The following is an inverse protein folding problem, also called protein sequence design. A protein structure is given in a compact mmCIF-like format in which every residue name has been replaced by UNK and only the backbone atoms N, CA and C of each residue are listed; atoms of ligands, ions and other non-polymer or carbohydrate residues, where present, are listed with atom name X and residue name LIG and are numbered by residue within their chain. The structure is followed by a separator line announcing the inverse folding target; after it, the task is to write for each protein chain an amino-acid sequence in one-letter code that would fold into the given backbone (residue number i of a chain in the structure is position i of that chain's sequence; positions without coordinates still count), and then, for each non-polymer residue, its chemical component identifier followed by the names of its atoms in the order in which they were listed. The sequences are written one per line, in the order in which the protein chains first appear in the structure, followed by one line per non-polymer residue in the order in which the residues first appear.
data_IF_729651864118
#
_entry.id   IF_729651864118
#
_cell.length_a   1.000
_cell.length_b   1.000
_cell.length_c   1.000
_cell.angle_alpha   90.00
_cell.angle_beta   90.00
_cell.angle_gamma   90.00
#
_symmetry.space_group_name_H-M   'P 1'
#
loop_
_entity.id
_entity.type
_entity.pdbx_description
1 polymer ?
#
# COMPACT_ATOMS: atom_id res chain seq x y z
N UNK A 1 14.07 -22.42 -3.42
CA UNK A 1 12.86 -22.01 -3.14
C UNK A 1 12.18 -21.13 -4.38
N UNK A 2 11.59 -20.77 -5.33
CA UNK A 2 10.79 -20.18 -6.31
C UNK A 2 9.81 -19.33 -5.27
N UNK A 3 9.80 -17.76 -5.56
CA UNK A 3 8.58 -16.88 -4.58
C UNK A 3 7.93 -16.72 -6.01
N UNK A 4 6.80 -16.43 -5.58
CA UNK A 4 5.21 -16.84 -6.44
C UNK A 4 5.58 -15.12 -6.55
N UNK A 5 4.87 -14.46 -7.76
CA UNK A 5 4.94 -12.84 -8.11
C UNK A 5 3.50 -13.14 -9.24
N UNK A 6 2.84 -11.94 -8.60
CA UNK A 6 1.61 -11.81 -8.83
C UNK A 6 2.03 -10.06 -9.88
N UNK A 7 0.80 -10.03 -10.73
CA UNK A 7 0.78 -9.11 -11.48
C UNK A 7 -1.01 -8.40 -11.22
N UNK A 8 -0.90 -7.01 -11.10
CA UNK A 8 -1.94 -6.55 -11.46
C UNK A 8 -2.53 -6.70 -12.93
N UNK A 9 -3.75 -6.91 -13.12
CA UNK A 9 -4.17 -6.87 -15.01
C UNK A 9 -3.54 -5.63 -15.67
N UNK A 10 -3.68 -4.41 -15.62
CA UNK A 10 -2.87 -3.14 -16.12
C UNK A 10 -1.23 -2.77 -16.02
N UNK A 11 -0.62 -3.97 -15.48
CA UNK A 11 0.97 -3.93 -15.48
C UNK A 11 1.47 -3.99 -16.64
N UNK A 12 2.20 -2.67 -17.20
CA UNK A 12 2.49 -2.58 -18.39
C UNK A 12 4.22 -2.73 -18.00
N UNK A 13 4.87 -3.36 -18.95
CA UNK A 13 6.81 -3.49 -18.76
C UNK A 13 7.00 -2.93 -19.92
N UNK A 14 8.32 -1.87 -20.01
CA UNK A 14 8.67 -1.11 -21.15
C UNK A 14 9.75 -2.60 -21.53
N UNK A 15 10.02 -2.66 -22.57
CA UNK A 15 11.21 -3.39 -23.18
C UNK A 15 12.77 -2.92 -22.86
N UNK A 16 13.27 -3.80 -21.85
CA UNK A 16 15.02 -2.94 -21.49
C UNK A 16 15.50 -4.14 -22.18
N UNK A 17 16.48 -3.09 -23.58
CA UNK A 17 17.55 -3.24 -24.63
C UNK A 17 19.08 -2.88 -23.50
N UNK A 18 20.09 -3.98 -23.25
CA UNK A 18 21.43 -3.89 -23.17
C UNK A 18 21.24 -3.83 -21.28
N UNK A 19 20.10 -4.03 -20.67
CA UNK A 19 20.06 -3.93 -19.38
C UNK A 19 20.87 -5.01 -18.81
N UNK A 20 22.32 -4.81 -17.89
CA UNK A 20 22.86 -4.97 -17.13
C UNK A 20 22.58 -4.30 -15.59
N UNK A 21 22.76 -5.56 -14.37
CA UNK A 21 22.23 -5.14 -13.05
C UNK A 21 23.50 -6.01 -12.45
N UNK A 22 23.94 -5.15 -11.03
CA UNK A 22 24.83 -6.07 -10.16
C UNK A 22 23.78 -5.35 -9.03
N UNK A 23 23.69 -6.39 -8.02
CA UNK A 23 23.39 -5.99 -6.85
C UNK A 23 21.85 -6.98 -6.05
N UNK A 24 21.45 -6.34 -4.91
CA UNK A 24 20.19 -7.23 -4.75
C UNK A 24 18.71 -7.41 -5.38
N UNK A 25 18.36 -8.34 -5.07
CA UNK A 25 16.86 -8.49 -5.86
C UNK A 25 16.03 -7.40 -5.59
N UNK A 26 15.60 -7.00 -4.45
CA UNK A 26 15.13 -5.33 -3.86
C UNK A 26 15.53 -4.29 -4.75
N UNK A 27 16.82 -4.09 -4.94
CA UNK A 27 17.10 -2.87 -5.47
C UNK A 27 16.93 -2.97 -7.17
N UNK A 28 16.83 -4.13 -7.52
CA UNK A 28 16.22 -4.50 -9.17
C UNK A 28 15.16 -4.16 -9.05
N UNK A 29 13.96 -4.94 -8.22
CA UNK A 29 12.88 -4.65 -8.00
C UNK A 29 12.60 -3.14 -7.86
N UNK A 30 13.34 -2.27 -7.20
CA UNK A 30 12.85 -0.68 -7.31
C UNK A 30 13.05 -0.30 -8.47
N UNK A 31 14.07 -0.69 -9.60
CA UNK A 31 14.50 -0.03 -10.59
C UNK A 31 13.57 -0.32 -11.88
N UNK A 32 13.21 -1.63 -11.91
CA UNK A 32 12.35 -1.97 -12.62
C UNK A 32 11.41 -1.41 -12.59
N UNK A 33 10.47 -1.52 -11.55
CA UNK A 33 9.39 -0.96 -11.22
C UNK A 33 9.15 0.68 -11.05
N UNK A 34 10.24 1.84 -10.70
CA UNK A 34 10.35 2.73 -10.96
C UNK A 34 10.16 2.99 -12.43
N UNK A 35 11.27 2.10 -13.31
CA UNK A 35 11.04 2.26 -14.74
C UNK A 35 9.83 2.39 -15.21
N UNK A 36 8.84 1.45 -14.85
CA UNK A 36 7.80 0.92 -15.66
C UNK A 36 6.38 1.80 -14.92
N UNK A 37 6.56 2.57 -14.12
CA UNK A 37 5.74 3.55 -12.98
C UNK A 37 5.01 2.35 -12.62
N UNK A 38 4.99 0.83 -11.81
CA UNK A 38 4.81 0.23 -10.89
C UNK A 38 5.44 0.42 -9.46
N UNK A 39 4.60 -0.69 -8.70
CA UNK A 39 4.98 -0.65 -7.54
C UNK A 39 4.97 -1.86 -7.15
N UNK A 40 5.87 -2.41 -6.13
CA UNK A 40 5.63 -3.91 -5.84
C UNK A 40 5.92 -4.07 -4.31
N UNK A 41 5.27 -5.20 -3.71
CA UNK A 41 5.30 -5.17 -2.24
C UNK A 41 5.14 -6.41 -1.99
N UNK A 42 6.37 -7.18 -1.05
CA UNK A 42 6.49 -8.39 -0.75
C UNK A 42 5.64 -9.16 0.65
N UNK A 43 4.48 -9.71 0.42
CA UNK A 43 3.70 -10.43 1.38
C UNK A 43 3.52 -11.81 0.94
N UNK A 44 3.62 -12.24 2.88
CA UNK A 44 3.34 -13.45 2.96
C UNK A 44 4.43 -15.35 1.87
N UNK A 45 5.49 -14.76 1.25
CA UNK A 45 6.04 -15.33 0.57
C UNK A 45 5.95 -14.48 -1.01
N UNK A 46 5.02 -13.71 -0.89
CA UNK A 46 4.66 -13.69 -2.36
C UNK A 46 5.14 -12.46 -2.53
N UNK A 47 5.55 -12.16 -4.00
CA UNK A 47 5.74 -10.56 -4.38
C UNK A 47 4.46 -10.16 -5.72
N UNK A 48 4.46 -8.71 -5.16
CA UNK A 48 2.93 -8.21 -5.73
C UNK A 48 3.83 -7.11 -6.67
N UNK A 49 3.01 -7.12 -7.50
CA UNK A 49 3.50 -6.09 -8.46
C UNK A 49 1.97 -5.74 -9.06
N UNK A 50 2.07 -4.06 -8.50
CA UNK A 50 0.76 -3.45 -9.15
C UNK A 50 0.80 -2.36 -10.23
N UNK A 51 0.37 -1.63 -11.14
CA UNK A 51 0.30 -0.38 -11.74
C UNK A 51 0.28 0.70 -10.47
N UNK A 52 0.93 2.07 -10.68
CA UNK A 52 0.84 3.13 -9.69
C UNK A 52 -0.82 3.24 -9.89
N UNK A 53 -0.92 3.45 -8.38
CA UNK A 53 -2.79 3.49 -8.12
C UNK A 53 -3.31 2.56 -8.40
N UNK A 54 -3.00 1.34 -8.60
CA UNK A 54 -4.25 -0.32 -8.82
C UNK A 54 -4.08 -0.95 -7.90
N UNK A 55 -4.85 -1.72 -7.12
CA UNK A 55 -4.52 -2.97 -6.15
C UNK A 55 -4.83 -4.19 -6.87
N UNK A 56 -4.35 -4.79 -6.68
CA UNK A 56 -3.96 -6.67 -6.88
C UNK A 56 -5.49 -6.96 -6.98
N UNK A 57 -6.41 -6.58 -5.79
CA UNK A 57 -7.57 -7.27 -5.81
C UNK A 57 -8.68 -6.80 -6.35
N UNK A 58 -9.63 -7.42 -6.85
CA UNK A 58 -11.03 -6.78 -7.63
C UNK A 58 -12.36 -7.02 -6.01
N UNK A 59 -11.87 -7.35 -4.84
CA UNK A 59 -12.72 -7.06 -4.09
C UNK A 59 -12.39 -6.24 -3.33
N UNK A 60 -13.40 -5.66 -2.58
CA UNK A 60 -13.44 -4.79 -1.84
C UNK A 60 -13.87 -4.43 -0.70
N UNK A 61 -13.34 -4.68 0.60
CA UNK A 61 -13.76 -4.84 2.26
C UNK A 61 -14.28 -3.23 2.87
N UNK A 62 -15.43 -3.57 2.97
CA UNK A 62 -16.49 -2.36 3.88
C UNK A 62 -15.44 -1.92 4.88
N UNK A 63 -15.22 -0.64 4.83
CA UNK A 63 -14.67 -0.32 6.65
C UNK A 63 -15.13 0.48 7.34
N UNK A 64 -16.46 0.10 7.84
CA UNK A 64 -17.27 1.09 8.70
C UNK A 64 -17.97 0.94 10.20
N UNK A 65 -18.37 1.31 10.97
CA UNK A 65 -18.65 1.44 12.63
C UNK A 65 -19.32 0.03 12.57
N UNK A 66 -19.85 -0.24 11.83
CA UNK A 66 -20.59 -1.52 11.86
C UNK A 66 -19.83 -2.97 11.47
N UNK A 67 -18.32 -2.81 10.92
CA UNK A 67 -17.60 -3.49 10.55
C UNK A 67 -15.99 -3.56 11.18
N UNK A 68 -16.17 -2.72 12.06
CA UNK A 68 -14.89 -2.35 13.04
C UNK A 68 -13.96 -1.72 13.04
N UNK A 69 -14.54 -0.67 11.92
CA UNK A 69 -14.07 0.63 12.39
C UNK A 69 -13.76 1.37 13.76
N UNK A 70 -13.05 1.81 14.29
CA UNK A 70 -12.65 2.27 15.37
C UNK A 70 -12.55 3.77 15.70
N UNK A 71 -13.18 4.90 16.24
CA UNK A 71 -12.92 6.13 15.94
C UNK A 71 -13.16 6.78 14.61
N UNK A 72 -12.26 7.88 14.46
CA UNK A 72 -12.43 8.86 13.01
C UNK A 72 -11.25 8.66 12.15
N UNK A 73 -11.26 8.52 10.79
CA UNK A 73 -10.44 8.93 9.62
C UNK A 73 -9.63 9.80 10.18
N UNK A 74 -8.30 9.78 9.85
CA UNK A 74 -7.38 11.04 10.50
C UNK A 74 -7.28 11.81 9.20
N UNK A 75 -6.96 12.64 8.21
CA UNK A 75 -6.26 12.83 6.86
C UNK A 75 -4.67 13.11 7.25
N UNK A 76 -4.40 12.32 5.94
CA UNK A 76 -2.93 11.77 5.42
C UNK A 76 -2.32 13.22 4.59
N UNK A 77 -1.62 13.66 5.33
CA UNK A 77 -0.89 14.98 4.41
C UNK A 77 0.27 14.54 4.04
N UNK A 78 0.94 13.58 3.20
CA UNK A 78 1.96 13.29 2.46
C UNK A 78 3.20 14.97 2.34
N UNK A 79 3.21 15.41 3.12
CA UNK A 79 4.37 16.11 3.17
C UNK A 79 5.67 15.11 2.04
N UNK A 80 5.38 15.65 1.09
CA UNK A 80 6.74 15.39 -0.08
C UNK A 80 7.60 15.99 0.60
N UNK A 81 8.77 15.09 2.16
CA UNK A 81 10.15 15.17 2.11
C UNK A 81 10.87 15.91 1.04
N UNK A 82 11.38 17.03 0.97
CA UNK A 82 12.30 17.09 0.11
C UNK A 82 14.03 17.09 0.91
N UNK A 83 14.00 15.39 0.31
CA UNK A 83 15.48 14.91 0.55
C UNK A 83 16.53 15.30 -0.16
N UNK A 84 16.86 16.46 0.31
CA UNK A 84 18.23 17.22 -0.67
C UNK A 84 18.88 16.12 -0.76
N UNK A 85 18.65 15.33 -2.02
CA UNK A 85 19.55 14.49 -2.58
C UNK A 85 19.79 14.96 -3.85
N UNK A 86 21.10 15.66 -4.06
CA UNK A 86 21.88 16.25 -5.80
C UNK A 86 21.86 15.21 -6.57
N UNK A 87 21.13 14.19 -6.48
CA UNK A 87 20.73 13.31 -7.77
C UNK A 87 19.42 13.38 -8.48
N UNK A 88 19.82 14.11 -9.46
CA UNK A 88 19.06 14.55 -10.47
C UNK A 88 18.31 13.88 -11.40
N UNK A 89 17.51 12.59 -11.03
CA UNK A 89 16.29 11.41 -11.78
C UNK A 89 15.49 11.31 -10.53
N UNK A 90 15.24 11.82 -9.79
CA UNK A 90 13.79 11.65 -8.92
C UNK A 90 12.94 12.35 -9.25
N UNK A 91 11.76 11.29 -10.34
CA UNK A 91 10.73 11.44 -10.34
C UNK A 91 9.95 12.00 -9.54
N UNK A 92 9.69 13.58 -9.33
CA UNK A 92 8.56 14.12 -8.47
C UNK A 92 7.38 13.67 -7.65
N UNK A 93 7.55 12.54 -6.74
CA UNK A 93 6.24 12.03 -6.72
C UNK A 93 5.60 13.00 -5.81
N UNK A 94 4.03 13.04 -6.73
CA UNK A 94 3.15 13.25 -6.86
C UNK A 94 2.52 13.31 -5.02
N UNK A 95 2.42 14.56 -4.52
CA UNK A 95 1.59 14.52 -3.15
C UNK A 95 0.56 13.98 -2.96
N UNK A 96 0.41 12.29 -2.71
CA UNK A 96 -0.79 11.58 -2.41
C UNK A 96 -1.69 12.21 -1.17
N UNK A 97 -3.18 12.52 -1.26
CA UNK A 97 -3.93 12.68 -0.17
C UNK A 97 -4.42 11.10 0.30
N UNK A 98 -4.67 11.41 1.69
CA UNK A 98 -5.62 9.78 2.24
C UNK A 98 -5.79 9.75 3.33
N UNK A 99 -6.14 8.60 3.77
CA UNK A 99 -6.73 8.67 5.38
C UNK A 99 -5.95 7.40 6.10
N UNK A 100 -5.66 7.84 7.57
CA UNK A 100 -5.33 6.95 8.11
C UNK A 100 -6.38 6.46 9.45
N UNK A 101 -7.03 5.17 9.26
CA UNK A 101 -7.78 4.61 9.54
C UNK A 101 -7.40 3.09 10.83
N UNK A 102 -8.21 3.41 11.79
CA UNK A 102 -8.38 2.44 12.63
C UNK A 102 -9.11 1.05 13.15
N UNK A 103 -9.19 0.14 12.76
CA UNK A 103 -10.41 -0.59 12.50
C UNK A 103 -9.77 -2.34 13.15
N UNK A 104 -10.81 -3.10 13.62
CA UNK A 104 -10.51 -4.00 14.60
C UNK A 104 -9.26 -5.49 13.63
N UNK A 105 -8.72 -6.22 14.29
CA UNK A 105 -7.96 -6.87 13.32
C UNK A 105 -8.63 -8.20 12.36
N UNK A 106 -8.48 -7.56 11.20
CA UNK A 106 -8.56 -8.55 9.83
C UNK A 106 -7.99 -9.02 9.59
N UNK A 107 -7.45 -9.82 9.63
CA UNK A 107 -6.00 -10.35 8.87
C UNK A 107 -6.50 -10.62 6.95
N UNK A 108 -7.38 -10.74 6.99
CA UNK A 108 -7.66 -10.72 5.08
C UNK A 108 -7.53 -9.34 4.54
N UNK A 109 -7.02 -8.03 5.20
CA UNK A 109 -6.58 -6.76 4.11
C UNK A 109 -5.16 -6.92 4.27
N UNK A 110 -4.95 -6.66 3.13
CA UNK A 110 -3.57 -6.41 3.37
C UNK A 110 -3.37 -5.13 2.37
N UNK A 111 -2.15 -4.68 2.64
CA UNK A 111 -1.52 -3.76 1.37
C UNK A 111 -1.44 -4.15 0.11
N UNK A 112 -1.92 -3.12 -0.60
CA UNK A 112 -2.74 -2.94 -2.16
C UNK A 112 -4.35 -3.21 -2.34
N UNK A 113 -4.54 -4.11 -0.74
CA UNK A 113 -5.95 -4.36 -1.44
C UNK A 113 -6.78 -3.00 -1.32
N UNK A 114 -7.59 -3.05 -1.93
CA UNK A 114 -8.86 -2.42 -1.92
C UNK A 114 -10.21 -1.83 -0.98
N UNK A 115 -10.51 -1.08 -0.35
CA UNK A 115 -11.52 -0.89 0.90
C UNK A 115 -12.48 0.12 0.60
N UNK A 116 -13.44 -0.20 0.59
CA UNK A 116 -14.63 0.80 0.88
C UNK A 116 -14.93 1.63 2.30
N UNK A 117 -14.43 2.86 2.62
CA UNK A 117 -14.58 3.35 3.17
C UNK A 117 -16.07 3.87 3.58
N UNK A 118 -16.58 3.59 4.48
CA UNK A 118 -17.90 4.68 5.02
C UNK A 118 -17.18 4.96 6.64
N UNK A 119 -17.46 6.22 6.74
CA UNK A 119 -17.27 7.09 7.96
C UNK A 119 -17.92 8.57 7.34
N UNK A 120 -19.09 9.04 9.15
CA UNK A 120 -19.27 10.66 8.40
C UNK A 120 -18.23 11.79 8.21
N UNK A 121 -17.01 11.18 8.40
CA UNK A 121 -15.73 12.08 7.50
C UNK A 121 -15.60 12.39 6.57
N UNK A 122 -15.47 10.27 6.12
CA UNK A 122 -14.68 10.31 4.48
C UNK A 122 -15.59 9.35 4.21
N UNK A 123 -16.11 8.92 2.79
CA UNK A 123 -16.53 8.24 2.19
C UNK A 123 -15.90 7.49 0.60
N UNK A 124 -16.04 6.62 0.48
CA UNK A 124 -15.10 6.33 -1.12
C UNK A 124 -14.19 5.19 -0.82
N UNK A 125 -13.74 4.57 -2.19
CA UNK A 125 -12.76 3.49 -2.88
C UNK A 125 -11.49 4.08 -2.61
N UNK A 126 -10.65 3.12 -1.71
CA UNK A 126 -8.88 3.65 -1.57
C UNK A 126 -8.35 2.19 -1.30
N UNK A 127 -7.40 2.34 -1.67
CA UNK A 127 -6.09 1.41 -1.87
C UNK A 127 -5.58 1.46 -0.25
N UNK A 128 -5.30 0.56 0.49
CA UNK A 128 -4.55 0.02 1.41
C UNK A 128 -3.17 0.50 1.08
N UNK A 129 -2.06 1.48 1.51
CA UNK A 129 -0.23 1.73 1.13
C UNK A 129 0.16 1.25 2.18
N UNK A 130 -0.30 1.25 3.31
CA UNK A 130 0.56 0.34 4.33
C UNK A 130 -0.76 0.24 5.58
N UNK A 131 -0.31 -0.96 6.40
CA UNK A 131 -0.61 -1.91 7.04
C UNK A 131 -0.05 -2.29 7.99
N UNK A 132 -0.38 -1.53 9.55
CA UNK A 132 0.56 -2.08 11.03
C UNK A 132 -0.69 -3.22 12.06
N UNK A 133 0.02 -3.86 11.63
CA UNK A 133 -0.95 -4.90 12.91
C UNK A 133 -0.66 -5.26 14.23
N UNK A 134 -1.50 -4.38 15.26
CA UNK A 134 -0.93 -4.62 16.87
C UNK A 134 -1.53 -5.85 17.29
N UNK A 135 -1.21 -6.69 17.99
CA UNK A 135 -2.04 -7.98 18.87
C UNK A 135 -1.21 -8.51 19.66
N UNK A 136 -1.62 -8.48 20.83
CA UNK A 136 -0.96 -8.51 22.10
C UNK A 136 -2.33 -9.76 22.77
N UNK A 137 -1.32 -11.03 23.44
CA UNK A 137 -2.27 -11.97 23.54
C UNK A 137 -2.54 -11.95 25.54
N UNK A 138 -1.58 -10.43 26.31
CA UNK A 138 -1.85 -10.96 27.35
C UNK A 138 -2.57 -9.32 27.66
N UNK A 139 -2.12 -8.67 26.93
CA UNK A 139 -2.90 -6.80 26.95
C UNK A 139 -4.43 -6.90 27.37
N UNK A 140 -4.52 -6.32 28.47
CA UNK A 140 -6.15 -5.68 28.69
C UNK A 140 -6.30 -4.54 28.08
N UNK A 141 -5.46 -3.87 27.37
CA UNK A 141 -5.71 -2.32 26.81
C UNK A 141 -6.56 -2.18 25.32
N UNK A 142 -7.29 -1.13 25.31
CA UNK A 142 -8.09 -0.99 24.32
C UNK A 142 -7.78 -0.67 22.99
N UNK A 143 -6.50 -0.79 23.21
CA UNK A 143 -5.48 -1.02 21.74
C UNK A 143 -4.86 -2.30 21.21
N UNK A 144 -5.33 -3.56 21.88
CA UNK A 144 -4.92 -4.77 21.56
C UNK A 144 -5.78 -5.16 20.62
N UNK A 145 -5.41 -6.45 19.24
CA UNK A 145 -6.19 -7.04 18.33
C UNK A 145 -6.65 -5.19 17.56
N UNK A 146 -5.94 -4.70 16.82
CA UNK A 146 -6.14 -4.00 15.87
C UNK A 146 -5.32 -3.61 14.44
N UNK A 147 -5.71 -2.91 13.36
CA UNK A 147 -4.86 -2.64 12.26
C UNK A 147 -5.12 -0.81 12.15
N UNK A 148 -4.17 -0.64 12.03
CA UNK A 148 -3.82 0.39 11.43
C UNK A 148 -3.41 0.74 10.25
N UNK A 149 -4.51 1.09 9.13
CA UNK A 149 -4.25 1.20 7.90
C UNK A 149 -3.79 2.61 7.54
N UNK A 150 -2.84 3.11 6.37
CA UNK A 150 -2.93 4.27 5.53
C UNK A 150 -3.41 3.92 4.35
N UNK A 151 -4.55 4.44 3.75
CA UNK A 151 -5.76 4.80 2.46
C UNK A 151 -5.36 5.23 2.29
N UNK A 152 -4.90 5.48 0.43
CA UNK A 152 -4.57 6.87 -0.40
C UNK A 152 -5.96 5.89 -1.41
N UNK A 153 -6.48 7.51 -1.85
CA UNK A 153 -7.34 8.13 -2.73
C UNK A 153 -7.08 6.67 -4.09
N UNK A 154 -7.87 6.27 -5.09
CA UNK A 154 -7.85 5.52 -6.16
C UNK A 154 -8.31 6.44 -7.25
N UNK A 155 -8.01 6.83 -8.24
CA UNK A 155 -7.79 7.62 -9.27
C UNK A 155 -8.47 6.87 -10.90
#
# INVERSE_FOLDING_TARGET
MGCAILFSPSCTFPSFKNFSFVGSATTLFHQVCGASNTNFSIQNGVVQVCAANEAITAMAYVLSAETGLIGYPERLYDNASTSNSQNANTTKRKTQTGWKVTFLMNGHIQANDYVMLSSKLATGAFRVSKIDTKGDSEGSGEDSWVCVAELLEVK
#
